data_IF_269630059407
#
_entry.id   IF_269630059407
#
_cell.length_a   1.000
_cell.length_b   1.000
_cell.length_c   1.000
_cell.angle_alpha   90.00
_cell.angle_beta   90.00
_cell.angle_gamma   90.00
#
_symmetry.space_group_name_H-M   'P 1'
#
loop_
_entity.id
_entity.type
_entity.pdbx_description
1 polymer ?
#
# COMPACT_ATOMS: atom_id res chain seq x y z
N UNK A 1 12.39 13.17 -9.25
CA UNK A 1 12.41 13.32 -7.75
C UNK A 1 13.55 13.27 -6.98
N UNK A 2 13.99 12.03 -7.39
CA UNK A 2 15.59 11.58 -6.07
C UNK A 2 16.11 12.15 -6.66
N UNK A 3 16.60 12.90 -8.17
CA UNK A 3 17.99 13.99 -8.18
C UNK A 3 17.43 15.09 -7.34
N UNK A 4 16.20 15.45 -7.54
CA UNK A 4 15.78 17.19 -6.75
C UNK A 4 15.99 16.94 -5.05
N UNK A 5 15.56 15.66 -4.85
CA UNK A 5 15.76 15.44 -3.28
C UNK A 5 17.41 15.49 -2.71
N UNK A 6 18.18 15.35 -3.35
CA UNK A 6 19.46 14.89 -3.36
C UNK A 6 20.38 16.05 -3.24
N UNK A 7 19.32 17.04 -4.21
CA UNK A 7 20.25 18.77 -4.09
C UNK A 7 19.71 19.15 -3.10
N UNK A 8 18.25 19.07 -2.27
CA UNK A 8 18.43 20.06 -0.91
C UNK A 8 18.64 19.50 0.05
N UNK A 9 18.80 18.02 0.16
CA UNK A 9 18.91 17.23 1.41
C UNK A 9 19.74 15.77 0.98
N UNK A 10 20.57 15.85 2.37
CA UNK A 10 21.17 14.37 2.24
C UNK A 10 20.29 13.49 2.69
N UNK A 11 20.15 12.83 1.54
CA UNK A 11 19.54 11.85 1.28
C UNK A 11 19.54 10.44 0.97
N UNK A 12 19.30 9.05 1.85
CA UNK A 12 20.07 8.25 1.01
C UNK A 12 19.45 7.67 -0.19
N UNK A 13 19.89 7.43 -1.50
CA UNK A 13 18.65 6.83 -2.31
C UNK A 13 19.12 5.72 -2.24
N UNK A 14 18.14 4.49 -2.58
CA UNK A 14 18.00 3.14 -2.47
C UNK A 14 18.41 2.36 -4.00
N UNK A 15 19.31 1.16 -3.89
CA UNK A 15 19.68 0.87 -5.33
C UNK A 15 18.21 0.15 -5.98
N UNK A 16 18.22 -0.23 -6.96
CA UNK A 16 16.69 -0.43 -7.50
C UNK A 16 17.03 -2.22 -6.75
N UNK A 17 17.97 -2.40 -6.68
CA UNK A 17 18.10 -4.29 -5.90
C UNK A 17 17.86 -4.27 -4.55
N UNK A 18 17.14 -3.08 -3.66
CA UNK A 18 16.58 -3.34 -2.59
C UNK A 18 15.66 -3.09 -2.26
N UNK A 19 14.54 -2.28 -3.62
CA UNK A 19 13.02 -2.62 -3.66
C UNK A 19 12.42 -1.28 -3.29
N UNK A 20 13.34 -0.13 -2.15
CA UNK A 20 13.17 0.53 -1.51
C UNK A 20 13.62 1.78 -1.42
N UNK A 21 13.30 3.32 -2.73
CA UNK A 21 13.92 4.01 -3.07
C UNK A 21 14.22 4.47 -2.03
N UNK A 22 13.93 5.18 -0.59
CA UNK A 22 14.01 5.67 -0.17
C UNK A 22 14.44 4.63 1.57
N UNK A 23 15.29 4.32 1.47
CA UNK A 23 15.73 3.33 2.54
C UNK A 23 15.97 3.80 4.05
N UNK A 24 16.14 4.96 4.15
CA UNK A 24 16.87 5.44 5.72
C UNK A 24 15.42 5.27 6.90
N UNK A 25 16.20 4.52 8.10
CA UNK A 25 14.91 4.45 8.62
C UNK A 25 14.00 5.55 8.97
N UNK A 26 14.49 6.54 9.13
CA UNK A 26 13.68 7.83 9.39
C UNK A 26 12.47 8.24 8.55
N UNK A 27 12.71 7.47 7.38
CA UNK A 27 12.17 7.99 6.40
C UNK A 27 11.25 6.92 5.57
N UNK A 28 11.88 5.50 5.18
CA UNK A 28 11.76 4.39 4.59
C UNK A 28 10.83 4.43 3.82
N UNK A 29 11.17 5.17 2.72
CA UNK A 29 9.72 5.38 1.77
C UNK A 29 9.71 4.61 0.37
N UNK A 30 8.72 4.11 -0.20
CA UNK A 30 8.80 3.61 -1.90
C UNK A 30 8.12 4.47 -2.70
N UNK A 31 8.58 4.90 -3.59
CA UNK A 31 7.88 5.93 -4.34
C UNK A 31 7.28 5.09 -5.54
N UNK A 32 6.09 5.33 -5.81
CA UNK A 32 5.14 4.63 -6.73
C UNK A 32 4.20 5.31 -7.84
N UNK A 33 4.62 5.33 -9.16
CA UNK A 33 4.14 6.32 -10.11
C UNK A 33 3.39 5.68 -10.82
N UNK A 34 1.93 5.83 -11.20
CA UNK A 34 0.87 4.85 -12.04
C UNK A 34 -0.02 6.07 -12.74
N UNK A 35 -0.53 5.17 -13.32
CA UNK A 35 -1.84 6.10 -14.14
C UNK A 35 -3.43 5.91 -13.38
N UNK A 36 -3.92 7.34 -13.65
CA UNK A 36 -5.26 7.10 -12.85
C UNK A 36 -5.98 5.96 -13.93
N UNK A 37 -6.06 5.62 -14.89
CA UNK A 37 -6.65 4.33 -15.15
C UNK A 37 -7.42 3.31 -14.91
N UNK A 38 -5.95 2.83 -14.18
CA UNK A 38 -5.50 1.82 -13.33
C UNK A 38 -4.38 2.06 -11.97
N UNK A 39 -4.93 2.45 -11.23
CA UNK A 39 -3.94 3.33 -10.41
C UNK A 39 -3.40 2.20 -9.21
N UNK A 40 -2.19 1.31 -10.22
CA UNK A 40 -1.81 -0.17 -8.97
C UNK A 40 0.08 -0.30 -9.54
N UNK A 41 0.50 -0.45 -8.83
CA UNK A 41 1.96 -1.08 -8.54
C UNK A 41 2.49 -2.78 -8.30
N UNK A 42 2.57 -3.33 -8.91
CA UNK A 42 3.65 -4.45 -8.56
C UNK A 42 4.27 -4.80 -7.26
N UNK A 43 4.11 -5.63 -6.03
CA UNK A 43 4.58 -5.64 -4.78
C UNK A 43 5.03 -6.92 -4.79
N UNK A 44 6.80 -7.21 -5.10
CA UNK A 44 7.42 -8.64 -4.49
C UNK A 44 6.47 -8.77 -2.80
N UNK A 45 5.64 -10.61 -3.12
CA UNK A 45 5.98 -10.90 -1.75
C UNK A 45 7.20 -11.36 -1.02
N UNK A 46 6.49 -11.20 -0.30
CA UNK A 46 8.25 -10.80 1.25
C UNK A 46 7.36 -12.10 2.36
N UNK A 47 6.40 -11.89 2.67
CA UNK A 47 5.66 -12.00 4.19
C UNK A 47 4.72 -12.12 3.92
N UNK A 48 3.29 -13.18 4.39
CA UNK A 48 1.93 -13.24 4.68
C UNK A 48 1.50 -12.59 5.43
N UNK A 49 2.33 -11.68 6.27
CA UNK A 49 2.37 -10.77 7.44
C UNK A 49 1.43 -9.36 6.87
N UNK A 50 2.53 -9.03 5.63
CA UNK A 50 2.69 -7.52 4.84
C UNK A 50 0.92 -7.54 4.57
N UNK A 51 0.11 -8.33 4.36
CA UNK A 51 -1.53 -8.06 3.45
C UNK A 51 -2.19 -7.90 5.10
N UNK A 52 -1.46 -8.05 6.03
CA UNK A 52 -2.41 -7.68 7.63
C UNK A 52 -1.97 -7.11 8.27
N UNK A 53 -0.55 -6.75 7.95
CA UNK A 53 -0.26 -5.48 8.97
C UNK A 53 1.04 -4.30 8.60
N UNK A 54 0.73 -4.26 7.18
CA UNK A 54 1.36 -3.46 6.11
C UNK A 54 2.27 -4.24 5.61
N UNK A 55 3.34 -3.12 4.48
CA UNK A 55 4.33 -3.82 3.80
C UNK A 55 5.88 -3.11 4.74
N UNK A 56 5.56 -2.75 6.02
CA UNK A 56 6.76 -2.50 6.91
C UNK A 56 7.26 -1.08 6.26
N UNK A 57 6.97 -0.16 5.33
CA UNK A 57 7.15 0.98 4.70
C UNK A 57 6.52 2.24 4.36
N UNK A 58 6.69 3.14 4.46
CA UNK A 58 5.65 4.46 3.70
C UNK A 58 5.65 4.12 2.11
N UNK A 59 4.60 4.95 1.73
CA UNK A 59 4.39 4.84 -0.01
C UNK A 59 3.75 6.59 -0.40
N UNK A 60 5.02 6.38 -0.97
CA UNK A 60 4.66 8.18 -1.87
C UNK A 60 4.07 7.67 -3.16
N UNK A 61 2.32 7.94 -3.25
CA UNK A 61 1.89 7.54 -4.07
C UNK A 61 1.81 8.30 -5.46
N UNK A 62 2.38 8.60 -6.70
CA UNK A 62 2.11 9.62 -7.78
C UNK A 62 0.96 8.79 -8.92
N UNK A 63 -0.11 9.82 -9.43
CA UNK A 63 -0.78 9.48 -9.56
C UNK A 63 -0.97 10.30 -11.36
N UNK A 64 -1.07 9.79 -12.74
CA UNK A 64 -0.91 10.92 -13.20
C UNK A 64 -2.04 10.41 -14.53
N UNK A 65 -2.72 11.48 -15.31
CA UNK A 65 -3.45 11.15 -16.49
C UNK A 65 -2.94 11.67 -17.44
N UNK A 66 -2.59 10.51 -18.30
CA UNK A 66 -1.70 10.58 -19.67
C UNK A 66 -2.55 10.93 -21.08
N UNK A 67 -1.73 12.62 -21.53
CA UNK A 67 -2.48 12.85 -22.97
C UNK A 67 -1.26 12.05 -24.00
N UNK A 68 -1.78 11.44 -24.70
CA UNK A 68 -1.15 11.34 -26.20
C UNK A 68 -1.09 12.74 -26.78
N UNK A 69 -0.35 12.97 -28.00
CA UNK A 69 0.15 13.84 -29.00
C UNK A 69 0.51 12.99 -30.39
N UNK A 70 -0.27 12.66 -31.23
CA UNK A 70 0.26 11.88 -31.94
C UNK A 70 0.86 12.75 -33.13
N UNK A 71 0.60 14.05 -33.05
CA UNK A 71 1.43 14.41 -34.00
C UNK A 71 2.79 14.71 -33.81
N UNK A 72 3.09 15.41 -32.15
CA UNK A 72 4.46 15.29 -32.22
C UNK A 72 5.10 14.09 -31.37
N UNK A 73 4.35 13.28 -31.64
CA UNK A 73 4.70 11.49 -30.79
C UNK A 73 5.17 11.33 -29.71
N UNK A 74 4.62 12.71 -28.44
CA UNK A 74 4.71 12.77 -27.36
C UNK A 74 3.72 12.55 -26.53
N UNK A 75 3.99 12.23 -25.05
CA UNK A 75 3.05 12.34 -24.32
C UNK A 75 3.25 13.41 -23.44
N UNK A 76 2.35 13.97 -22.37
CA UNK A 76 2.06 14.49 -21.47
C UNK A 76 1.36 14.07 -20.19
N UNK A 77 2.27 13.99 -19.29
CA UNK A 77 1.62 13.07 -17.90
C UNK A 77 1.59 14.16 -17.13
N UNK A 78 0.43 14.45 -16.75
CA UNK A 78 -0.75 15.51 -15.39
C UNK A 78 -0.42 14.58 -14.58
N UNK A 79 0.05 15.03 -13.48
CA UNK A 79 0.26 14.41 -11.59
C UNK A 79 -1.33 14.77 -11.51
N UNK A 80 -2.50 14.20 -11.29
CA UNK A 80 -3.86 14.09 -10.97
C UNK A 80 -3.75 14.22 -9.54
N UNK A 81 -3.16 13.27 -8.79
CA UNK A 81 -2.92 13.03 -7.41
C UNK A 81 -1.92 12.49 -6.71
N UNK A 82 -1.16 12.96 -5.73
CA UNK A 82 -0.24 12.52 -4.81
C UNK A 82 -0.89 12.18 -3.44
N UNK A 83 -0.16 11.33 -2.92
CA UNK A 83 -0.41 10.69 -1.34
C UNK A 83 0.64 9.95 -0.64
N UNK A 84 0.88 10.80 0.18
CA UNK A 84 2.19 9.58 1.43
C UNK A 84 1.05 8.81 2.25
N UNK A 85 1.00 7.42 2.24
CA UNK A 85 0.73 7.07 3.12
C UNK A 85 1.32 5.80 3.79
N UNK A 86 1.32 6.26 5.31
CA UNK A 86 2.32 5.47 6.15
C UNK A 86 1.88 4.24 6.20
N UNK A 87 3.39 3.54 6.58
CA UNK A 87 3.15 2.09 6.89
C UNK A 87 2.37 1.39 7.34
N UNK A 88 1.80 1.82 8.33
CA UNK A 88 0.33 1.16 9.46
C UNK A 88 -0.98 1.13 8.27
N UNK A 89 -0.89 1.83 7.19
CA UNK A 89 -2.47 2.62 6.05
C UNK A 89 -1.96 1.32 4.92
N UNK A 90 -0.40 0.16 4.88
CA UNK A 90 -0.44 -0.01 3.58
C UNK A 90 -1.07 -1.48 3.42
N UNK A 91 -1.50 -1.98 4.73
CA UNK A 91 -2.70 -3.36 4.74
C UNK A 91 -3.42 -3.41 3.63
N UNK A 92 -3.75 -4.45 3.44
CA UNK A 92 -5.32 -4.41 2.66
C UNK A 92 -6.48 -4.20 3.57
N UNK A 93 -6.94 -3.55 3.17
CA UNK A 93 -8.48 -2.63 3.33
C UNK A 93 -9.15 -3.56 3.95
N UNK A 94 -9.73 -4.75 2.96
CA UNK A 94 -10.94 -5.76 3.11
C UNK A 94 -10.46 -6.75 4.24
N UNK A 95 -9.27 -7.35 3.97
CA UNK A 95 -8.60 -7.96 5.45
C UNK A 95 -8.35 -7.48 6.42
N UNK A 96 -7.98 -6.57 6.67
CA UNK A 96 -7.88 -5.29 8.00
C UNK A 96 -9.50 -5.46 8.58
N UNK A 97 -10.09 -4.45 7.86
CA UNK A 97 -11.46 -4.36 7.90
C UNK A 97 -12.24 -5.83 8.77
N UNK A 98 -12.69 -7.03 8.07
CA UNK A 98 -13.09 -7.93 8.94
C UNK A 98 -12.32 -8.87 10.43
N UNK A 99 -10.81 -8.93 10.03
CA UNK A 99 -10.35 -9.00 11.11
C UNK A 99 -10.65 -8.64 12.55
N UNK A 100 -10.73 -6.97 12.31
CA UNK A 100 -10.68 -6.03 13.36
C UNK A 100 -12.11 -6.25 13.69
N UNK A 101 -13.62 -6.47 12.60
CA UNK A 101 -14.78 -7.07 12.87
C UNK A 101 -14.66 -7.92 14.35
N UNK A 102 -14.15 -9.30 13.67
CA UNK A 102 -13.85 -9.92 14.06
C UNK A 102 -13.47 -10.02 15.20
N UNK A 103 -12.56 -9.43 15.82
CA UNK A 103 -12.18 -8.75 16.74
C UNK A 103 -12.85 -8.52 17.74
N UNK A 104 -13.68 -7.37 17.46
CA UNK A 104 -14.78 -6.93 18.36
C UNK A 104 -15.73 -7.80 18.62
N UNK A 105 -15.98 -8.60 17.71
CA UNK A 105 -17.26 -9.70 18.16
C UNK A 105 -16.59 -10.86 18.97
N UNK A 106 -15.61 -10.75 19.45
CA UNK A 106 -15.10 -11.74 20.57
C UNK A 106 -14.48 -12.92 19.74
N UNK A 107 -14.01 -13.09 18.32
CA UNK A 107 -13.61 -14.25 17.79
C UNK A 107 -12.59 -14.46 18.55
N UNK A 108 -11.81 -15.88 18.46
CA UNK A 108 -10.62 -16.49 19.13
C UNK A 108 -10.15 -17.20 17.91
N UNK A 109 -8.64 -18.02 18.36
CA UNK A 109 -7.55 -18.20 17.18
C UNK A 109 -8.13 -18.91 16.40
N UNK A 110 -8.92 -19.92 16.52
CA UNK A 110 -9.49 -20.88 15.56
C UNK A 110 -10.66 -20.20 14.30
N UNK A 111 -11.44 -19.49 14.81
CA UNK A 111 -11.74 -18.36 14.25
C UNK A 111 -10.64 -17.43 12.94
N UNK A 112 -9.83 -16.96 13.84
CA UNK A 112 -8.60 -16.04 12.62
C UNK A 112 -8.23 -16.78 11.85
N UNK A 113 -7.77 -18.05 12.35
CA UNK A 113 -7.08 -19.18 11.06
C UNK A 113 -7.82 -19.58 10.02
N UNK A 114 -8.78 -19.77 10.75
CA UNK A 114 -10.34 -20.35 9.18
C UNK A 114 -10.71 -19.17 7.97
N UNK A 115 -10.35 -17.93 8.70
CA UNK A 115 -10.61 -16.73 8.14
C UNK A 115 -9.16 -16.34 7.20
N UNK A 116 -8.62 -16.79 7.46
CA UNK A 116 -7.33 -16.54 7.02
C UNK A 116 -6.80 -17.54 5.97
N UNK A 117 -6.92 -18.95 6.06
CA UNK A 117 -7.27 -20.02 5.29
C UNK A 117 -8.24 -19.74 4.29
N UNK A 118 -9.75 -19.14 4.31
CA UNK A 118 -10.98 -18.37 3.64
C UNK A 118 -10.10 -18.09 2.23
N UNK A 119 -9.24 -16.86 3.13
CA UNK A 119 -8.57 -16.17 2.21
C UNK A 119 -7.44 -16.26 1.38
N UNK A 120 -6.89 -17.54 1.51
CA UNK A 120 -5.67 -17.85 0.94
C UNK A 120 -5.33 -17.22 1.04
N UNK A 121 -4.36 -16.89 2.45
CA UNK A 121 -3.08 -16.65 3.04
C UNK A 121 -1.78 -17.43 2.66
N UNK A 122 -0.85 -16.78 1.99
CA UNK A 122 -0.03 -18.16 1.41
C UNK A 122 0.68 -17.92 2.90
N UNK A 123 0.45 -19.30 3.89
CA UNK A 123 1.65 -19.17 4.77
C UNK A 123 0.96 -20.65 4.91
N UNK A 124 1.86 -21.86 6.07
CA UNK A 124 1.61 -22.80 6.18
C UNK A 124 0.61 -22.57 7.64
N UNK A 125 0.48 -23.90 8.11
CA UNK A 125 -0.67 -23.98 9.53
C UNK A 125 0.26 -23.28 10.78
N UNK A 126 1.34 -23.50 10.67
CA UNK A 126 2.33 -23.12 11.87
C UNK A 126 2.16 -21.41 11.74
N UNK A 127 2.55 -20.56 10.80
CA UNK A 127 2.79 -19.58 10.22
C UNK A 127 1.69 -19.22 10.72
N UNK A 128 0.49 -19.48 10.23
CA UNK A 128 -1.12 -19.11 10.54
C UNK A 128 -1.70 -19.00 11.85
N UNK A 129 -1.24 -20.00 12.43
CA UNK A 129 -1.48 -19.93 14.14
C UNK A 129 -0.61 -18.79 14.91
N UNK A 130 0.22 -18.54 14.25
CA UNK A 130 1.35 -17.25 14.74
C UNK A 130 1.28 -16.17 14.72
N UNK A 131 0.48 -15.86 13.29
CA UNK A 131 -0.39 -14.65 12.65
C UNK A 131 -1.78 -14.57 13.05
N UNK A 132 -2.15 -15.59 13.83
CA UNK A 132 -3.41 -15.08 14.45
C UNK A 132 -3.25 -14.75 15.86
N UNK A 133 -2.51 -15.56 16.89
CA UNK A 133 -1.87 -15.19 18.00
C UNK A 133 -1.60 -13.65 18.00
N UNK A 134 -0.70 -13.03 16.93
CA UNK A 134 -0.22 -11.97 16.85
C UNK A 134 -1.59 -11.08 16.39
N UNK A 135 -2.45 -11.31 15.47
CA UNK A 135 -3.69 -10.55 15.38
C UNK A 135 -4.54 -10.33 16.78
N UNK A 136 -4.75 -11.43 17.46
CA UNK A 136 -5.30 -11.14 18.82
C UNK A 136 -4.52 -10.02 20.00
N UNK A 137 -3.09 -10.24 20.02
CA UNK A 137 -2.74 -9.51 20.70
C UNK A 137 -2.38 -8.41 20.15
N UNK A 138 -2.36 -8.11 19.59
CA UNK A 138 -2.05 -6.82 19.05
C UNK A 138 -2.96 -6.53 17.11
N UNK A 139 -4.39 -6.27 17.49
CA UNK A 139 -5.05 -6.10 16.53
C UNK A 139 -4.43 -4.74 14.96
N UNK A 140 -4.76 -5.54 14.13
CA UNK A 140 -4.21 -4.62 12.77
C UNK A 140 -5.11 -3.83 12.65
N UNK A 141 -3.91 -2.00 12.43
CA UNK A 141 -4.80 -0.73 11.97
C UNK A 141 -5.54 -1.72 10.92
N UNK A 142 -6.23 -0.39 10.46
CA UNK A 142 -7.19 -0.28 9.09
C UNK A 142 -6.21 -0.27 7.95
N UNK A 143 -5.97 -1.10 7.24
CA UNK A 143 -4.85 -0.78 5.38
C UNK A 143 -6.30 -0.42 4.87
N UNK A 144 -5.64 0.24 3.93
CA UNK A 144 -6.35 1.38 2.52
C UNK A 144 -5.84 0.46 1.45
N UNK A 145 -5.28 -0.31 1.16
CA UNK A 145 -4.84 -0.87 -0.05
C UNK A 145 -5.42 -1.78 -0.46
N UNK A 146 -5.84 -2.20 -1.80
CA UNK A 146 -6.02 -3.37 -1.85
C UNK A 146 -4.98 -4.26 -2.78
N UNK A 147 -4.97 -5.62 -1.96
CA UNK A 147 -3.30 -6.26 -1.81
C UNK A 147 -4.38 -7.51 -2.48
N UNK A 148 -3.93 -8.25 -4.30
CA UNK A 148 -4.27 -8.97 -4.72
C UNK A 148 -3.99 -10.41 -4.50
N UNK A 149 -4.47 -11.43 -4.30
CA UNK A 149 -3.65 -13.33 -4.06
C UNK A 149 -3.03 -13.39 -5.03
N UNK A 150 -2.90 -13.12 -5.93
CA UNK A 150 -2.23 -13.38 -7.09
C UNK A 150 -0.75 -13.93 -6.92
N UNK A 151 -0.21 -15.07 -7.80
CA UNK A 151 1.30 -14.87 -7.84
C UNK A 151 2.01 -14.09 -7.60
N UNK A 152 1.91 -12.82 -8.63
CA UNK A 152 2.88 -11.54 -8.14
C UNK A 152 1.71 -10.72 -7.47
N UNK A 153 1.51 -10.25 -6.09
CA UNK A 153 0.91 -9.38 -5.73
C UNK A 153 0.97 -7.87 -6.03
N UNK A 154 -0.65 -7.19 -6.46
CA UNK A 154 -0.60 -5.92 -6.79
C UNK A 154 -1.19 -5.00 -5.67
N UNK A 155 -0.68 -4.13 -5.82
CA UNK A 155 -1.12 -2.95 -4.48
C UNK A 155 -1.97 -2.18 -5.44
N UNK A 156 -2.88 -2.06 -4.90
CA UNK A 156 -3.98 -1.28 -5.84
C UNK A 156 -4.59 -0.12 -4.93
N UNK A 157 -4.72 1.27 -5.51
CA UNK A 157 -4.67 2.57 -4.99
C UNK A 157 -6.03 3.01 -5.61
N UNK A 158 -6.68 2.56 -5.40
CA UNK A 158 -8.03 3.84 -5.74
C UNK A 158 -9.16 4.05 -4.74
N UNK A 159 -8.73 3.32 -3.25
CA UNK A 159 -9.31 4.12 -2.24
C UNK A 159 -8.20 5.00 -1.45
N UNK A 160 -6.95 5.13 -1.78
CA UNK A 160 -6.40 5.79 -1.56
C UNK A 160 -6.66 6.96 -2.48
N UNK A 161 -7.03 7.37 -3.34
CA UNK A 161 -6.92 8.32 -5.06
C UNK A 161 -8.30 8.83 -4.77
N UNK A 162 -9.43 7.75 -4.06
CA UNK A 162 -10.84 8.43 -4.30
C UNK A 162 -11.03 9.22 -2.53
N UNK A 163 -9.76 9.60 -1.72
CA UNK A 163 -10.33 10.17 -0.33
C UNK A 163 -10.20 11.49 -0.88
N UNK A 164 -10.85 12.45 -0.32
CA UNK A 164 -11.02 13.83 -0.30
C UNK A 164 -10.42 14.62 0.08
N UNK A 165 -9.95 14.14 1.57
CA UNK A 165 -9.30 14.77 2.53
C UNK A 165 -7.95 13.92 3.15
N UNK A 166 -7.03 14.12 4.09
CA UNK A 166 -6.36 13.38 4.73
C UNK A 166 -7.05 12.66 5.92
N UNK A 167 -6.41 11.71 6.26
CA UNK A 167 -6.86 10.93 6.90
C UNK A 167 -5.73 10.54 7.99
N UNK A 168 -6.11 10.26 9.60
CA UNK A 168 -4.68 9.79 10.00
C UNK A 168 -4.07 8.60 9.46
N UNK A 169 -3.00 8.96 8.98
CA UNK A 169 -1.83 8.69 8.22
C UNK A 169 -2.05 7.91 6.93
N UNK A 170 -2.50 8.87 5.91
CA UNK A 170 -2.51 8.84 4.91
C UNK A 170 -3.16 10.78 4.38
N UNK A 171 -1.80 10.91 3.82
CA UNK A 171 -1.72 12.74 3.86
C UNK A 171 -1.87 13.08 2.16
N UNK A 172 -3.02 13.63 1.96
CA UNK A 172 -3.13 13.75 0.31
C UNK A 172 -2.36 15.72 -0.17
N UNK A 173 -1.39 15.24 -0.66
CA UNK A 173 -0.24 16.24 -1.25
C UNK A 173 -1.34 16.89 -2.23
N UNK A 174 -1.54 16.08 -3.09
CA UNK A 174 -2.48 16.38 -4.24
C UNK A 174 -3.52 15.81 -4.65
N UNK A 175 -4.89 16.28 -4.04
CA UNK A 175 -5.98 15.89 -4.56
C UNK A 175 -6.77 15.86 -5.87
N UNK A 176 -7.29 14.18 -5.84
CA UNK A 176 -7.84 13.71 -7.37
C UNK A 176 -9.14 14.72 -7.36
N UNK A 177 -9.78 15.65 -8.30
CA UNK A 177 -10.89 16.41 -8.31
C UNK A 177 -11.29 15.13 -10.08
N UNK A 178 -12.38 14.22 -9.77
CA UNK A 178 -12.86 14.06 -10.19
C UNK A 178 -13.80 14.86 -11.30
N UNK A 179 -13.92 15.02 -13.07
CA UNK A 179 -14.42 16.00 -13.87
C UNK A 179 -15.78 15.68 -13.69
N UNK A 180 -17.01 16.01 -13.27
CA UNK A 180 -18.00 15.93 -13.60
C UNK A 180 -18.83 15.56 -14.83
#
# INVERSE_FOLDING_TARGET
>A
FQSHLNEKYEVLVGSSARGIDLPSDDILTDIKVTSIKQPQSSCPFKDAKQKIFGLGYNLLVFVYDKTDDPTTQTAILNFVSCSFVHKERTADYTTTFRLREMIKDGANEADIIAYLQDKNIPADEITLAKVAEQILQTPPEQGYLTISNALQWRLQYQRIVALADDIQGIEKIISYNKPQ
#
